data_IF_450201289140
#
_entry.id   IF_450201289140
#
_cell.length_a   1.000
_cell.length_b   1.000
_cell.length_c   1.000
_cell.angle_alpha   90.00
_cell.angle_beta   90.00
_cell.angle_gamma   90.00
#
_symmetry.space_group_name_H-M   'P 1'
#
loop_
_entity.id
_entity.type
_entity.pdbx_description
1 polymer ?
#
# COMPACT_ATOMS: atom_id res chain seq x y z
N UNK A 1 56.59 -0.22 22.76
CA UNK A 1 56.10 -0.61 21.16
C UNK A 1 55.18 -0.85 21.40
N UNK A 2 53.94 0.43 19.78
CA UNK A 2 53.00 0.76 20.74
C UNK A 2 51.81 0.06 20.14
N UNK A 3 50.76 0.70 20.97
CA UNK A 3 49.10 1.16 20.35
C UNK A 3 48.75 1.11 19.25
N UNK A 4 48.38 -0.25 18.59
CA UNK A 4 47.57 -0.60 17.49
C UNK A 4 45.96 0.37 17.58
N UNK A 5 45.87 1.72 17.80
CA UNK A 5 45.16 2.01 17.36
C UNK A 5 44.04 1.83 16.29
N UNK A 6 43.38 0.59 15.94
CA UNK A 6 42.48 0.15 14.92
C UNK A 6 41.19 1.22 14.82
N UNK A 7 41.84 2.09 14.22
CA UNK A 7 41.45 3.09 13.17
C UNK A 7 39.58 3.34 13.09
N UNK A 8 38.77 3.99 14.42
CA UNK A 8 37.91 4.66 13.26
C UNK A 8 37.92 4.64 12.23
N UNK A 9 37.32 3.80 11.06
CA UNK A 9 37.02 4.19 9.57
C UNK A 9 35.99 5.26 9.89
N UNK A 10 35.80 6.12 8.96
CA UNK A 10 35.31 7.51 9.00
C UNK A 10 34.14 6.71 7.99
N UNK A 11 33.24 6.67 9.36
CA UNK A 11 32.07 6.17 8.58
C UNK A 11 31.67 8.07 8.05
N UNK A 12 31.91 8.21 6.73
CA UNK A 12 31.59 9.02 6.16
C UNK A 12 29.90 9.29 6.48
N UNK A 13 29.41 10.41 6.80
CA UNK A 13 27.82 10.93 6.72
C UNK A 13 27.78 10.82 5.44
N UNK A 14 26.75 9.73 5.29
CA UNK A 14 26.10 9.51 4.17
C UNK A 14 24.74 10.21 4.70
N UNK A 15 24.59 10.96 4.19
CA UNK A 15 22.76 11.52 4.46
C UNK A 15 21.94 10.65 4.66
N UNK A 16 21.30 11.02 6.04
CA UNK A 16 20.13 10.25 6.12
C UNK A 16 18.88 10.40 6.15
N UNK A 17 18.86 11.32 5.30
CA UNK A 17 17.73 11.30 4.18
C UNK A 17 17.84 11.06 3.23
N UNK A 18 18.59 10.16 2.45
CA UNK A 18 18.30 9.15 1.47
C UNK A 18 17.19 8.09 1.39
N UNK A 19 16.92 7.39 3.05
CA UNK A 19 16.17 6.32 3.06
C UNK A 19 15.00 6.85 3.98
N UNK A 20 13.70 6.14 3.12
CA UNK A 20 12.27 6.52 4.05
C UNK A 20 12.76 6.01 5.44
N UNK A 21 12.08 6.52 6.38
CA UNK A 21 12.33 6.33 8.06
C UNK A 21 11.29 5.07 8.45
N UNK A 22 11.49 3.93 8.82
CA UNK A 22 10.46 3.03 8.90
C UNK A 22 9.47 3.23 10.21
N UNK A 23 7.91 3.14 9.43
CA UNK A 23 6.94 3.64 10.17
C UNK A 23 6.53 2.06 10.74
N UNK A 24 5.76 1.98 12.01
CA UNK A 24 5.22 0.93 12.62
C UNK A 24 3.62 0.93 12.24
N UNK A 25 2.84 -0.06 12.04
CA UNK A 25 1.69 -0.40 11.76
C UNK A 25 0.79 0.25 13.09
N UNK A 26 -0.26 1.33 12.88
CA UNK A 26 -1.13 1.97 13.62
C UNK A 26 -1.82 0.53 14.30
N UNK A 27 -2.32 1.23 15.03
CA UNK A 27 -3.79 0.17 15.69
C UNK A 27 -4.99 0.59 14.92
N UNK A 28 -5.08 0.96 14.67
CA UNK A 28 -6.39 1.26 13.64
C UNK A 28 -5.73 2.38 12.36
N UNK A 29 -5.84 1.27 10.83
CA UNK A 29 -5.83 1.54 10.26
C UNK A 29 -6.78 2.80 9.44
N UNK A 30 -6.79 4.33 9.28
CA UNK A 30 -7.32 5.12 8.88
C UNK A 30 -6.79 6.04 8.00
N UNK A 31 -7.46 7.06 7.17
CA UNK A 31 -6.21 7.98 6.92
C UNK A 31 -5.46 8.74 7.73
N UNK A 32 -6.51 9.59 8.70
CA UNK A 32 -6.12 10.08 9.69
C UNK A 32 -4.65 9.59 10.73
N UNK A 33 -5.10 8.04 10.26
CA UNK A 33 -3.58 7.79 11.20
C UNK A 33 -2.41 7.44 10.38
N UNK A 34 -2.89 7.55 9.12
CA UNK A 34 -1.72 7.00 8.27
C UNK A 34 -0.97 9.04 8.17
N UNK A 35 -1.67 10.04 7.49
CA UNK A 35 -1.25 11.19 7.61
C UNK A 35 -0.80 11.26 9.17
N UNK A 36 -0.94 10.99 10.34
CA UNK A 36 0.02 11.11 11.63
C UNK A 36 1.24 10.40 11.34
N UNK A 37 1.28 9.33 10.58
CA UNK A 37 2.13 8.25 10.77
C UNK A 37 3.61 8.66 9.72
N UNK A 38 3.12 8.80 8.49
CA UNK A 38 3.91 10.00 7.28
C UNK A 38 4.25 11.19 7.50
N UNK A 39 2.83 12.21 8.53
CA UNK A 39 3.58 13.69 8.84
C UNK A 39 5.06 13.43 9.72
N UNK A 40 6.41 12.98 9.31
CA UNK A 40 7.41 13.45 9.80
C UNK A 40 8.17 14.36 8.80
N UNK A 41 9.51 14.58 9.45
CA UNK A 41 10.58 15.57 9.02
C UNK A 41 10.49 14.90 7.10
N UNK A 42 10.82 13.83 7.11
CA UNK A 42 11.29 13.61 5.48
C UNK A 42 10.38 13.59 4.95
N UNK A 43 9.10 13.13 4.86
CA UNK A 43 8.00 13.13 3.82
C UNK A 43 7.13 14.43 3.77
N UNK A 44 7.11 15.51 5.12
CA UNK A 44 7.48 17.27 4.97
C UNK A 44 8.20 17.64 3.65
N UNK A 45 9.63 17.22 3.89
CA UNK A 45 10.52 18.17 2.53
C UNK A 45 10.42 17.26 1.49
N UNK A 46 9.68 15.89 1.02
CA UNK A 46 9.60 15.67 0.09
C UNK A 46 8.11 16.04 -0.89
N UNK A 47 6.95 16.57 0.27
CA UNK A 47 6.02 16.97 -0.35
C UNK A 47 6.19 18.19 -0.06
N UNK A 48 6.57 19.19 0.22
CA UNK A 48 6.47 20.78 0.70
C UNK A 48 5.45 20.86 1.33
N UNK A 49 5.20 20.13 2.72
CA UNK A 49 3.97 20.21 3.89
C UNK A 49 2.81 19.42 3.15
N UNK A 50 2.54 18.54 2.16
CA UNK A 50 1.61 17.94 1.49
C UNK A 50 1.07 19.31 0.74
N UNK A 51 1.54 20.00 0.23
CA UNK A 51 1.21 21.13 -0.47
C UNK A 51 1.38 20.51 -2.09
N UNK A 52 2.29 20.12 -3.18
CA UNK A 52 2.34 19.55 -3.58
C UNK A 52 1.87 18.04 -4.27
N UNK A 53 2.19 17.02 -3.08
CA UNK A 53 1.21 15.74 -2.79
C UNK A 53 0.48 15.23 -1.95
N UNK A 54 -1.16 15.28 -2.20
CA UNK A 54 -1.80 15.16 -0.85
C UNK A 54 -1.72 13.66 0.01
N UNK A 55 -1.25 13.09 0.72
CA UNK A 55 -1.34 11.93 1.24
C UNK A 55 -2.34 11.25 0.76
N UNK A 56 -4.35 11.66 0.53
CA UNK A 56 -4.83 11.27 0.03
C UNK A 56 -4.89 10.75 -0.83
N UNK A 57 -4.05 11.66 -1.94
CA UNK A 57 -3.57 11.14 -3.68
C UNK A 57 -2.84 10.14 -3.43
N UNK A 58 -1.95 9.53 -3.19
CA UNK A 58 -0.77 8.85 -2.52
C UNK A 58 -1.61 7.54 -2.65
N UNK A 59 -2.93 7.56 -1.16
CA UNK A 59 -3.62 6.75 -1.01
C UNK A 59 -4.82 6.19 -1.82
N UNK A 60 -5.48 7.20 -2.66
CA UNK A 60 -5.90 6.68 -3.80
C UNK A 60 -5.27 5.85 -4.81
N UNK A 61 -4.36 6.43 -5.44
CA UNK A 61 -3.09 5.50 -6.19
C UNK A 61 -3.06 4.62 -5.78
N UNK A 62 -2.38 4.35 -4.62
CA UNK A 62 -2.28 2.78 -4.24
C UNK A 62 -3.01 1.84 -4.08
N UNK A 63 -4.56 2.38 -3.81
CA UNK A 63 -6.00 1.65 -3.88
C UNK A 63 -5.96 1.33 -5.16
N UNK A 64 -6.41 1.96 -6.05
CA UNK A 64 -6.62 2.03 -7.40
C UNK A 64 -5.50 0.85 -8.01
N UNK A 65 -4.00 0.80 -7.88
CA UNK A 65 -3.47 -0.08 -8.47
C UNK A 65 -3.57 -1.40 -8.11
N UNK A 66 -3.82 -1.52 -6.26
CA UNK A 66 -3.97 -2.63 -5.69
C UNK A 66 -5.26 -3.51 -6.45
N UNK A 67 -6.54 -3.04 -6.66
CA UNK A 67 -7.65 -3.22 -7.31
C UNK A 67 -6.96 -3.30 -8.41
N UNK A 68 -6.33 -2.96 -9.40
CA UNK A 68 -5.88 -3.86 -10.94
C UNK A 68 -5.09 -4.77 -10.57
N UNK A 69 -4.28 -5.09 -9.64
CA UNK A 69 -3.40 -6.23 -9.47
C UNK A 69 -4.18 -7.01 -8.56
N UNK A 70 -4.59 -7.11 -7.79
CA UNK A 70 -5.34 -8.10 -7.36
C UNK A 70 -6.21 -8.61 -8.38
N UNK A 71 -7.43 -7.94 -9.21
CA UNK A 71 -8.14 -8.28 -10.36
C UNK A 71 -7.45 -9.20 -11.01
N UNK A 72 -6.15 -9.23 -11.61
CA UNK A 72 -4.95 -10.04 -12.35
C UNK A 72 -4.74 -11.59 -11.08
N UNK A 73 -5.04 -11.71 -10.02
CA UNK A 73 -5.10 -12.74 -9.29
C UNK A 73 -6.20 -13.18 -8.49
N UNK A 74 -7.44 -12.95 -9.03
CA UNK A 74 -9.15 -12.85 -8.41
C UNK A 74 -9.46 -14.30 -8.90
N UNK A 75 -8.83 -15.18 -9.49
CA UNK A 75 -8.95 -16.85 -9.48
C UNK A 75 -8.54 -17.60 -8.79
N UNK A 76 -6.61 -16.91 -8.25
CA UNK A 76 -5.95 -17.50 -7.15
C UNK A 76 -6.88 -17.05 -5.48
N UNK A 77 -7.47 -15.78 -5.33
CA UNK A 77 -7.86 -15.44 -3.91
C UNK A 77 -9.29 -16.19 -3.66
N UNK A 78 -9.17 -16.58 -2.91
CA UNK A 78 -10.47 -17.18 -2.36
C UNK A 78 -11.40 -15.92 -1.22
N UNK A 79 -12.38 -15.58 -1.83
CA UNK A 79 -12.91 -14.24 -1.27
C UNK A 79 -13.75 -14.46 0.43
N UNK A 80 -13.59 -15.86 0.64
CA UNK A 80 -14.04 -16.54 2.38
C UNK A 80 -13.04 -16.26 3.04
N UNK A 81 -11.52 -15.79 2.43
CA UNK A 81 -10.12 -15.94 3.27
C UNK A 81 -10.11 -14.55 3.84
N UNK A 82 -9.01 -14.13 4.59
CA UNK A 82 -8.53 -12.75 4.84
C UNK A 82 -7.13 -13.09 3.57
N UNK A 83 -6.33 -11.85 3.42
CA UNK A 83 -5.22 -11.73 2.70
C UNK A 83 -4.36 -12.36 3.27
N UNK A 84 -3.94 -12.29 4.63
CA UNK A 84 -3.35 -12.37 5.35
C UNK A 84 -3.17 -14.67 5.36
N UNK A 85 -4.09 -14.98 4.91
CA UNK A 85 -4.68 -16.42 5.16
C UNK A 85 -3.86 -16.86 3.91
N UNK A 86 -3.65 -16.33 2.85
CA UNK A 86 -3.04 -17.13 1.66
C UNK A 86 -1.51 -17.57 1.60
N UNK A 87 -1.02 -18.51 0.51
CA UNK A 87 -0.28 -18.80 0.81
C UNK A 87 1.52 -17.80 0.65
N UNK A 88 2.01 -17.95 1.34
CA UNK A 88 3.54 -17.00 1.06
C UNK A 88 3.56 -16.76 -0.26
N UNK A 89 3.91 -17.78 -1.42
CA UNK A 89 4.28 -17.78 -2.65
C UNK A 89 3.32 -16.70 -3.54
N UNK A 90 2.43 -17.24 -2.95
CA UNK A 90 0.91 -16.03 -3.95
C UNK A 90 0.93 -14.73 -3.57
N UNK A 91 1.13 -14.30 -2.11
CA UNK A 91 1.53 -12.82 -1.90
C UNK A 91 2.78 -12.10 -2.28
N UNK A 92 3.83 -13.05 -2.28
CA UNK A 92 4.98 -12.50 -2.83
C UNK A 92 4.93 -12.79 -4.00
N UNK A 93 4.21 -13.25 -5.00
CA UNK A 93 3.75 -12.94 -6.60
C UNK A 93 2.85 -11.45 -6.74
N UNK A 94 1.91 -11.27 -6.14
CA UNK A 94 1.16 -9.93 -5.65
C UNK A 94 1.96 -9.14 -5.38
N UNK A 95 2.88 -9.16 -4.19
CA UNK A 95 3.77 -8.00 -3.90
C UNK A 95 4.74 -7.51 -5.30
N UNK A 96 5.05 -8.29 -5.70
CA UNK A 96 6.10 -8.18 -7.16
C UNK A 96 5.34 -7.59 -8.28
N UNK A 97 4.43 -7.98 -8.48
CA UNK A 97 3.27 -7.31 -9.40
C UNK A 97 2.78 -5.77 -8.77
N UNK A 98 2.34 -5.91 -8.07
CA UNK A 98 2.15 -4.36 -7.56
C UNK A 98 3.07 -3.51 -7.20
N UNK A 99 4.58 -4.13 -6.24
CA UNK A 99 5.72 -3.41 -6.77
C UNK A 99 6.17 -2.62 -8.07
N UNK A 100 6.23 -3.78 -9.17
CA UNK A 100 6.07 -3.42 -10.51
C UNK A 100 5.53 -2.29 -11.39
N UNK A 101 4.18 -2.56 -11.00
CA UNK A 101 3.38 -1.70 -11.26
C UNK A 101 3.02 0.02 -10.47
N UNK A 102 3.65 -0.13 -9.73
CA UNK A 102 4.18 1.12 -8.56
C UNK A 102 4.74 1.57 -9.48
N UNK A 103 6.09 1.27 -9.43
CA UNK A 103 7.50 1.67 -10.56
C UNK A 103 6.87 2.06 -12.13
N UNK A 104 5.89 2.02 -12.45
CA UNK A 104 5.55 1.80 -13.51
C UNK A 104 4.37 2.72 -14.13
N UNK A 105 3.83 3.93 -12.99
CA UNK A 105 2.71 4.81 -13.15
C UNK A 105 3.92 6.14 -13.96
N UNK A 106 3.71 6.36 -15.13
CA UNK A 106 4.06 7.58 -15.53
C UNK A 106 3.49 8.56 -15.39
N UNK A 107 2.18 8.68 -14.79
CA UNK A 107 2.01 9.70 -14.90
C UNK A 107 2.21 10.86 -13.72
N UNK A 108 2.91 10.82 -12.86
CA UNK A 108 3.01 11.73 -11.68
C UNK A 108 4.12 11.10 -11.14
N UNK A 109 5.92 11.50 -11.17
CA UNK A 109 6.56 10.94 -10.69
C UNK A 109 6.84 10.89 -9.39
N UNK A 110 6.74 12.39 -8.45
CA UNK A 110 6.52 12.93 -7.67
C UNK A 110 5.62 11.82 -6.15
N UNK A 111 4.38 11.33 -7.00
CA UNK A 111 3.56 10.49 -6.82
C UNK A 111 4.10 8.78 -6.46
N UNK A 112 4.41 8.32 -7.58
CA UNK A 112 5.01 7.36 -7.64
C UNK A 112 6.42 7.20 -6.24
N UNK A 113 7.25 8.21 -6.02
CA UNK A 113 8.40 8.42 -5.51
C UNK A 113 7.75 8.48 -4.40
N UNK A 114 6.93 8.74 -3.47
CA UNK A 114 6.40 9.21 -2.53
C UNK A 114 5.83 7.64 -1.99
N UNK A 115 4.96 7.45 -2.59
CA UNK A 115 4.15 6.04 -2.59
C UNK A 115 5.19 4.87 -2.82
N UNK A 116 6.20 4.97 -3.05
CA UNK A 116 7.35 4.17 -2.94
C UNK A 116 7.66 3.73 -1.70
N UNK A 117 8.38 4.96 -1.13
CA UNK A 117 8.64 5.47 -0.19
C UNK A 117 8.04 4.83 1.11
N UNK A 118 6.89 5.53 0.74
CA UNK A 118 5.30 4.90 1.46
C UNK A 118 5.92 3.29 2.09
N UNK A 119 5.74 2.54 0.86
CA UNK A 119 5.69 1.00 1.38
C UNK A 119 7.00 0.97 1.67
N UNK A 120 8.24 1.51 1.79
CA UNK A 120 9.41 0.79 2.02
C UNK A 120 9.46 0.69 3.46
N UNK A 121 9.28 2.83 3.76
CA UNK A 121 8.68 3.13 5.63
C UNK A 121 8.23 1.39 5.97
N UNK A 122 7.59 0.94 5.80
CA UNK A 122 6.73 -0.28 5.95
C UNK A 122 7.23 -1.67 6.45
N UNK A 123 8.77 -2.10 5.61
CA UNK A 123 9.59 -3.25 5.28
C UNK A 123 9.24 -4.05 4.69
N UNK A 124 10.02 -4.90 4.56
CA UNK A 124 9.53 -5.86 3.55
C UNK A 124 8.27 -7.16 3.65
N UNK A 125 6.94 -6.72 2.79
CA UNK A 125 5.83 -7.23 2.89
C UNK A 125 5.07 -6.57 3.88
N UNK A 126 5.59 -5.32 4.01
CA UNK A 126 5.20 -4.13 4.72
C UNK A 126 3.34 -3.97 5.18
N UNK A 127 3.55 -3.26 5.89
CA UNK A 127 1.89 -3.95 6.62
C UNK A 127 0.84 -3.06 5.72
N UNK A 128 1.37 -2.19 5.13
CA UNK A 128 0.68 -1.32 4.22
C UNK A 128 0.09 -1.84 3.12
N UNK A 129 1.00 -2.91 2.71
CA UNK A 129 0.32 -3.86 1.67
C UNK A 129 -0.43 -4.48 2.04
N UNK A 130 -0.30 -5.20 3.28
CA UNK A 130 -1.52 -6.47 3.63
C UNK A 130 -2.90 -5.66 3.99
N UNK A 131 -2.98 -3.97 3.95
CA UNK A 131 -3.98 -3.29 4.38
C UNK A 131 -4.46 -3.44 3.42
N UNK A 132 -3.82 -3.13 2.09
CA UNK A 132 -4.37 -3.37 1.06
C UNK A 132 -5.03 -4.03 0.16
N UNK A 133 -4.80 -4.95 0.43
CA UNK A 133 -5.27 -6.37 0.17
C UNK A 133 -6.30 -6.65 0.86
N UNK A 134 -6.41 -6.76 2.34
CA UNK A 134 -7.37 -6.73 2.91
C UNK A 134 -8.15 -6.05 2.63
N UNK A 135 -8.44 -4.74 2.34
CA UNK A 135 -9.42 -4.05 1.47
C UNK A 135 -10.00 -4.20 0.49
N UNK A 136 -8.99 -4.53 -0.89
CA UNK A 136 -9.59 -5.07 -1.93
C UNK A 136 -10.30 -6.84 -1.65
N UNK A 137 -9.99 -7.34 -1.04
CA UNK A 137 -10.56 -8.24 -0.49
C UNK A 137 -12.30 -7.91 -0.14
N UNK A 138 -12.26 -7.33 1.17
CA UNK A 138 -13.12 -6.74 1.52
C UNK A 138 -14.38 -6.14 0.90
N UNK A 139 -13.79 -5.48 -0.05
CA UNK A 139 -14.45 -4.58 -1.36
C UNK A 139 -15.48 -5.47 -2.12
N UNK A 140 -14.79 -6.92 -3.06
CA UNK A 140 -14.63 -8.00 -3.08
C UNK A 140 -16.37 -8.92 -2.57
N UNK A 141 -16.03 -8.83 -1.32
CA UNK A 141 -16.87 -9.67 -0.66
C UNK A 141 -18.07 -9.03 -0.50
N UNK A 142 -18.24 -7.49 -0.09
CA UNK A 142 -19.61 -6.50 -0.47
C UNK A 142 -20.10 -6.83 -2.15
N UNK A 143 -19.01 -6.70 -2.95
CA UNK A 143 -19.93 -6.34 -4.12
C UNK A 143 -20.56 -8.03 -4.53
N UNK A 144 -19.93 -9.04 -4.09
CA UNK A 144 -20.42 -10.02 -4.17
C UNK A 144 -22.02 -10.31 -3.95
N UNK A 145 -21.90 -9.71 -2.56
CA UNK A 145 -23.36 -9.52 -1.50
C UNK A 145 -24.30 -8.95 -2.34
N UNK A 146 -23.73 -7.59 -2.97
CA UNK A 146 -24.70 -6.64 -3.70
C UNK A 146 -25.12 -7.70 -4.46
N UNK A 147 -24.67 -8.66 -5.52
CA UNK A 147 -24.73 -9.05 -6.35
C UNK A 147 -25.66 -10.21 -6.49
N UNK A 148 -25.59 -10.62 -5.14
CA UNK A 148 -26.51 -11.98 -4.71
C UNK A 148 -27.64 -11.49 -4.05
N UNK A 149 -28.21 -9.94 -3.80
CA UNK A 149 -29.15 -9.50 -2.80
C UNK A 149 -29.80 -8.76 -4.36
N UNK A 150 -28.99 -8.54 -5.49
CA UNK A 150 -30.03 -7.72 -6.32
C UNK A 150 -30.56 -8.51 -7.35
N UNK A 151 -30.90 -9.86 -7.79
CA UNK A 151 -31.86 -10.48 -8.22
C UNK A 151 -33.45 -10.32 -8.05
N UNK A 152 -33.62 -9.81 -7.15
CA UNK A 152 -35.53 -9.79 -6.76
C UNK A 152 -35.79 -8.46 -7.45
N UNK A 153 -34.68 -7.26 -7.49
CA UNK A 153 -35.70 -5.87 -7.55
C UNK A 153 -35.88 -5.87 -9.05
N UNK A 154 -35.82 -7.16 -10.23
CA UNK A 154 -36.21 -7.03 -11.61
C UNK A 154 -37.19 -7.84 -11.94
N UNK A 155 -37.97 -8.65 -10.80
CA UNK A 155 -38.85 -9.89 -11.08
C UNK A 155 -40.38 -9.36 -10.08
N UNK A 156 -40.02 -8.27 -9.54
CA UNK A 156 -41.36 -7.04 -8.97
C UNK A 156 -42.20 -6.37 -9.75
N UNK A 157 -41.30 -5.94 -11.17
CA UNK A 157 -41.41 -4.90 -12.32
C UNK A 157 -42.58 -6.00 -13.36
N UNK A 158 -42.00 -6.77 -13.59
CA UNK A 158 -42.59 -7.96 -14.45
C UNK A 158 -43.94 -8.41 -14.54
N UNK A 159 -44.61 -8.10 -13.03
CA UNK A 159 -45.97 -8.76 -12.94
C UNK A 159 -47.17 -7.62 -12.48
N UNK A 160 -47.05 -6.30 -12.87
CA UNK A 160 -47.94 -5.57 -12.89
C UNK A 160 -48.37 -4.65 -14.14
N UNK A 161 -47.67 -5.54 -15.51
CA UNK A 161 -47.51 -4.49 -16.83
C UNK A 161 -48.48 -6.01 -17.83
#
# INVERSE_FOLDING_TARGET
>A
MPLVTRSRRNCSRRDQTQEPPRITKPKKITQGSLERRFNNQYYRSKTDGWESVKIAEVIKNLKSYSEKVFEHFENELTLDHTFQNHTHRLVARIYEEFWSGIQGMAEEPKIVSVATDFLLSTGECGWLFMWLGQWVMSKWKRLKLLRREAPEAKLVTRLEA
#
